data_IF_309341104550
#
_entry.id   IF_309341104550
#
_cell.length_a   1.000
_cell.length_b   1.000
_cell.length_c   1.000
_cell.angle_alpha   90.00
_cell.angle_beta   90.00
_cell.angle_gamma   90.00
#
_symmetry.space_group_name_H-M   'P 1'
#
loop_
_entity.id
_entity.type
_entity.pdbx_description
1 polymer ?
#
# COMPACT_ATOMS: atom_id res chain seq x y z
N UNK A 1 21.72 15.41 21.95
CA UNK A 1 21.40 14.28 21.12
C UNK A 1 20.86 15.57 19.61
N UNK A 2 21.59 15.20 18.85
CA UNK A 2 20.43 16.18 17.21
C UNK A 2 19.06 16.07 17.78
N UNK A 3 18.39 16.45 17.41
CA UNK A 3 16.65 17.12 17.43
C UNK A 3 16.54 16.43 16.10
N UNK A 4 15.77 15.80 16.07
CA UNK A 4 15.06 15.23 14.15
C UNK A 4 15.14 16.58 13.31
N UNK A 5 15.64 16.41 12.34
CA UNK A 5 15.48 17.45 11.62
C UNK A 5 14.11 17.75 10.97
N UNK A 6 13.58 18.85 11.08
CA UNK A 6 12.11 19.19 11.03
C UNK A 6 11.49 18.42 9.62
N UNK A 7 10.64 16.93 9.73
CA UNK A 7 10.39 15.96 8.78
C UNK A 7 9.35 16.89 7.90
N UNK A 8 9.74 16.90 6.27
CA UNK A 8 8.94 17.54 5.88
C UNK A 8 7.61 17.37 5.45
N UNK A 9 6.91 18.24 6.16
CA UNK A 9 5.23 17.96 6.89
C UNK A 9 4.47 17.39 5.64
N UNK A 10 4.82 17.58 4.08
CA UNK A 10 3.99 16.66 3.14
C UNK A 10 4.56 15.13 3.31
N UNK A 11 5.67 14.97 3.49
CA UNK A 11 6.18 13.58 4.30
C UNK A 11 5.54 13.16 5.48
N UNK A 12 4.85 13.75 6.14
CA UNK A 12 4.78 13.79 7.63
C UNK A 12 2.97 13.16 7.17
N UNK A 13 2.09 13.92 6.26
CA UNK A 13 1.34 13.34 6.06
C UNK A 13 1.37 12.12 5.07
N UNK A 14 2.12 11.75 3.97
CA UNK A 14 2.11 10.69 3.53
C UNK A 14 2.28 9.62 4.18
N UNK A 15 3.17 9.97 5.30
CA UNK A 15 3.48 8.48 6.08
C UNK A 15 1.76 8.16 6.89
N UNK A 16 1.20 9.53 7.33
CA UNK A 16 0.06 8.84 8.44
C UNK A 16 -1.01 8.30 7.36
N UNK A 17 -0.72 8.67 6.43
CA UNK A 17 -1.79 8.02 5.64
C UNK A 17 -1.40 6.61 4.88
N UNK A 18 -0.31 6.18 4.89
CA UNK A 18 0.40 4.77 4.69
C UNK A 18 0.30 4.06 6.10
N UNK A 19 0.35 4.62 7.38
CA UNK A 19 -0.28 4.45 8.32
C UNK A 19 -1.92 3.53 8.54
N UNK A 20 -2.74 4.34 8.25
CA UNK A 20 -4.21 4.28 8.55
C UNK A 20 -4.25 2.87 7.00
N UNK A 21 -3.73 2.91 6.07
CA UNK A 21 -3.44 1.68 4.99
C UNK A 21 -3.09 0.33 5.53
N UNK A 22 -2.08 0.21 5.97
CA UNK A 22 -1.75 -0.87 6.70
C UNK A 22 -1.40 -1.34 7.84
N UNK A 23 -2.32 -0.35 9.16
CA UNK A 23 -2.64 -0.44 10.29
C UNK A 23 -4.55 -0.70 10.65
N UNK A 24 -4.81 0.18 10.04
CA UNK A 24 -6.49 0.13 9.92
C UNK A 24 -7.18 -0.42 8.74
N UNK A 25 -6.51 -0.31 7.73
CA UNK A 25 -7.35 -1.17 6.48
C UNK A 25 -7.29 -2.27 6.15
N UNK A 26 -6.16 -2.98 5.90
CA UNK A 26 -6.01 -4.25 6.24
C UNK A 26 -5.98 -4.69 7.01
N UNK A 27 -6.51 -6.04 6.90
CA UNK A 27 -6.30 -7.20 7.81
C UNK A 27 -4.94 -7.69 8.68
N UNK A 28 -4.32 -7.01 9.30
CA UNK A 28 -3.01 -6.99 9.75
C UNK A 28 -2.98 -6.54 11.22
N UNK A 29 -2.30 -7.45 11.84
CA UNK A 29 -1.78 -6.90 13.40
C UNK A 29 -1.24 -6.55 13.79
N UNK A 30 -0.06 -6.03 12.97
CA UNK A 30 1.11 -5.36 13.24
C UNK A 30 2.05 -6.41 14.07
N UNK A 31 1.64 -7.61 14.43
CA UNK A 31 2.63 -8.05 15.39
C UNK A 31 3.05 -9.15 14.47
N UNK A 32 4.14 -9.72 14.76
CA UNK A 32 5.42 -10.62 14.44
C UNK A 32 5.89 -10.08 13.00
N UNK A 33 5.88 -10.29 11.82
CA UNK A 33 6.92 -9.83 10.35
C UNK A 33 6.25 -8.99 9.72
N UNK A 34 5.88 -7.77 10.03
CA UNK A 34 5.02 -6.44 9.41
C UNK A 34 5.74 -6.45 8.38
N UNK A 35 7.25 -6.12 8.15
CA UNK A 35 8.06 -5.66 7.08
C UNK A 35 7.73 -7.08 5.95
N UNK A 36 8.23 -7.95 6.07
CA UNK A 36 7.55 -9.21 5.63
C UNK A 36 6.30 -8.80 4.36
N UNK A 37 4.88 -8.61 5.20
CA UNK A 37 3.65 -8.39 4.78
C UNK A 37 3.83 -7.07 3.95
N UNK A 38 4.20 -6.25 4.63
CA UNK A 38 4.50 -4.59 3.39
C UNK A 38 5.09 -5.35 2.22
N UNK A 39 5.96 -6.02 2.49
CA UNK A 39 6.44 -6.62 1.04
C UNK A 39 6.17 -7.11 -0.09
N UNK A 40 5.04 -7.85 0.49
CA UNK A 40 4.34 -8.77 -0.21
C UNK A 40 3.05 -7.91 -1.15
N UNK A 41 2.27 -7.07 0.31
CA UNK A 41 1.67 -6.15 -0.62
C UNK A 41 2.20 -5.29 -1.67
N UNK A 42 3.49 -4.80 -1.57
CA UNK A 42 4.51 -4.32 -2.52
C UNK A 42 4.14 -4.49 -3.56
N UNK A 43 4.83 -6.19 -3.35
CA UNK A 43 5.15 -6.90 -4.93
C UNK A 43 4.17 -7.18 -5.44
N UNK A 44 3.02 -6.85 -5.18
CA UNK A 44 1.63 -7.74 -5.64
C UNK A 44 0.99 -5.85 -6.35
N UNK A 45 1.35 -5.74 -5.86
CA UNK A 45 0.19 -3.98 -6.11
C UNK A 45 0.97 -3.57 -7.46
N UNK A 46 2.79 -3.97 -7.25
CA UNK A 46 3.70 -3.65 -8.56
C UNK A 46 3.36 -4.66 -9.56
N UNK A 47 3.44 -5.58 -9.59
CA UNK A 47 2.53 -7.13 -10.58
C UNK A 47 0.97 -6.68 -11.68
N UNK A 48 0.40 -5.49 -10.75
CA UNK A 48 -0.80 -5.18 -11.67
C UNK A 48 -0.47 -4.48 -12.73
N UNK A 49 -1.25 -4.43 -14.04
CA UNK A 49 -3.04 -5.29 -14.21
C UNK A 49 -2.47 -7.14 -14.07
N UNK A 50 -3.18 -7.64 -13.08
CA UNK A 50 -3.24 -9.26 -13.05
C UNK A 50 -3.67 -10.23 -14.53
N UNK A 51 -4.09 -9.64 -14.96
CA UNK A 51 -4.65 -10.37 -16.18
C UNK A 51 -3.64 -10.35 -17.35
N UNK A 52 -2.81 -9.15 -17.28
CA UNK A 52 -1.27 -9.27 -18.03
C UNK A 52 -0.75 -10.74 -17.92
N UNK A 53 0.22 -11.06 -18.78
CA UNK A 53 1.25 -12.05 -18.70
C UNK A 53 1.35 -12.64 -17.81
N UNK A 54 0.08 -13.69 -17.61
CA UNK A 54 0.57 -14.82 -16.48
C UNK A 54 0.79 -14.31 -15.30
N UNK A 55 0.71 -12.74 -14.95
CA UNK A 55 1.05 -11.88 -13.61
C UNK A 55 0.15 -12.76 -12.23
N UNK A 56 -1.46 -12.83 -12.08
CA UNK A 56 -1.61 -13.91 -11.47
C UNK A 56 -0.83 -15.03 -11.06
N UNK A 57 -0.03 -15.84 -11.85
CA UNK A 57 0.33 -16.56 -11.53
C UNK A 57 1.63 -16.54 -10.44
N UNK A 58 2.33 -15.29 -10.57
CA UNK A 58 3.18 -15.08 -9.75
C UNK A 58 2.88 -14.70 -8.64
N UNK A 59 1.75 -13.66 -8.90
CA UNK A 59 1.36 -13.59 -7.57
C UNK A 59 0.27 -15.04 -6.37
N UNK A 60 0.43 -16.09 -7.34
CA UNK A 60 -0.20 -17.30 -6.53
C UNK A 60 0.89 -17.45 -5.71
N UNK A 61 2.42 -17.80 -6.54
CA UNK A 61 3.55 -18.05 -5.88
C UNK A 61 3.87 -17.28 -4.85
N UNK A 62 3.91 -16.33 -4.56
CA UNK A 62 4.01 -15.37 -3.99
C UNK A 62 3.31 -15.40 -2.48
N UNK A 63 2.15 -16.03 -2.57
CA UNK A 63 1.43 -16.35 -1.44
C UNK A 63 1.14 -17.61 -0.89
N UNK A 64 2.23 -18.57 -1.95
CA UNK A 64 2.12 -19.76 -1.37
C UNK A 64 1.21 -20.88 -1.81
N UNK A 65 0.13 -20.89 -1.95
CA UNK A 65 -1.02 -21.72 -1.97
C UNK A 65 -2.27 -20.76 -2.87
N UNK A 66 -3.48 -21.42 -3.94
CA UNK A 66 -4.48 -20.90 -4.15
C UNK A 66 -5.32 -19.87 -3.05
N UNK A 67 -5.36 -20.91 -2.33
CA UNK A 67 -6.73 -20.33 -1.16
C UNK A 67 -5.85 -19.12 -0.11
N UNK A 68 -4.41 -19.40 -0.01
CA UNK A 68 -3.62 -17.69 0.48
C UNK A 68 -3.87 -16.77 -0.31
N UNK A 69 -3.93 -16.99 -1.95
CA UNK A 69 -3.84 -15.86 -2.97
C UNK A 69 -5.45 -15.53 -2.92
N UNK A 70 -6.16 -16.33 -2.72
CA UNK A 70 -7.85 -15.82 -2.88
C UNK A 70 -7.94 -14.48 -1.88
N UNK A 71 -7.65 -14.97 -0.52
CA UNK A 71 -7.88 -14.06 0.82
C UNK A 71 -6.89 -13.12 0.62
N UNK A 72 -5.84 -13.49 0.28
CA UNK A 72 -4.91 -12.20 0.10
C UNK A 72 -5.10 -10.92 -0.71
N UNK A 73 -5.79 -11.29 -2.25
CA UNK A 73 -6.29 -9.95 -3.21
C UNK A 73 -7.85 -9.67 -2.57
N UNK A 74 -8.72 -10.59 -1.72
CA UNK A 74 -9.98 -10.17 -1.97
C UNK A 74 -9.73 -9.23 -0.50
N UNK A 75 -8.54 -8.87 0.43
CA UNK A 75 -8.22 -8.05 1.54
C UNK A 75 -7.97 -6.65 0.96
N UNK A 76 -6.94 -7.57 -0.55
CA UNK A 76 -6.63 -5.94 -0.78
C UNK A 76 -7.30 -5.06 -1.80
N UNK A 77 -8.68 -6.15 -2.26
CA UNK A 77 -10.01 -5.71 -2.48
C UNK A 77 -10.66 -4.58 -1.85
N UNK A 78 -11.14 -5.30 -0.40
CA UNK A 78 -11.60 -4.76 0.78
C UNK A 78 -10.69 -3.13 1.07
N UNK A 79 -9.31 -3.42 1.05
CA UNK A 79 -8.70 -2.27 1.46
C UNK A 79 -9.01 -1.42 -0.15
N UNK A 80 -9.82 -1.13 -0.90
CA UNK A 80 -9.57 -0.26 -1.84
C UNK A 80 -8.09 -0.36 -3.11
N UNK A 81 -7.35 -1.34 -2.63
CA UNK A 81 -5.82 -1.21 -3.58
C UNK A 81 -5.81 -1.56 -4.69
N UNK A 82 -6.84 -3.08 -4.98
CA UNK A 82 -7.06 -3.16 -5.95
C UNK A 82 -8.57 -3.35 -6.61
N UNK A 83 -9.19 -3.32 -7.72
CA UNK A 83 -10.06 -3.90 -7.97
C UNK A 83 -10.37 -5.36 -9.13
N UNK A 84 -11.01 -5.58 -8.69
CA UNK A 84 -11.17 -7.09 -9.44
C UNK A 84 -12.38 -6.55 -10.57
N UNK A 85 -12.23 -7.31 -11.92
CA UNK A 85 -13.09 -7.69 -13.20
C UNK A 85 -14.20 -9.04 -12.72
N UNK A 86 -14.07 -9.70 -13.63
CA UNK A 86 -14.44 -10.86 -13.22
C UNK A 86 -14.47 -12.30 -12.52
N UNK A 87 -13.24 -12.08 -12.61
CA UNK A 87 -12.32 -12.81 -11.35
C UNK A 87 -11.16 -12.00 -10.33
N UNK A 88 -10.73 -12.44 -9.66
CA UNK A 88 -10.41 -11.63 -8.32
C UNK A 88 -8.58 -11.80 -9.20
N UNK A 89 -8.76 -12.75 -10.17
CA UNK A 89 -7.28 -12.76 -10.44
C UNK A 89 -6.72 -12.08 -11.95
N UNK A 90 -7.85 -11.20 -12.15
CA UNK A 90 -8.01 -10.05 -12.93
C UNK A 90 -8.40 -8.69 -13.09
N UNK A 91 -7.45 -8.90 -11.49
CA UNK A 91 -7.83 -7.55 -11.00
C UNK A 91 -6.61 -6.42 -11.54
N UNK A 92 -7.00 -5.34 -11.31
CA UNK A 92 -6.31 -4.19 -11.80
C UNK A 92 -5.81 -2.95 -10.52
N UNK A 93 -4.64 -2.03 -10.32
CA UNK A 93 -5.32 -1.02 -9.16
C UNK A 93 -6.06 -0.11 -9.39
N UNK A 94 -6.67 0.41 -8.42
CA UNK A 94 -7.45 1.57 -8.01
C UNK A 94 -6.37 2.74 -8.10
N UNK A 95 -7.51 3.95 -7.96
CA UNK A 95 -6.48 5.06 -7.66
C UNK A 95 -5.60 5.06 -6.27
N UNK A 96 -6.76 4.61 -4.97
CA UNK A 96 -5.34 4.44 -3.46
C UNK A 96 -4.35 3.42 -4.07
N UNK A 97 -4.58 2.58 -4.92
CA UNK A 97 -3.45 1.31 -4.88
C UNK A 97 -2.10 1.65 -5.30
N UNK A 98 -2.46 3.10 -6.74
CA UNK A 98 -1.11 3.50 -7.14
C UNK A 98 -0.75 4.94 -6.37
N UNK A 99 -1.58 5.40 -5.07
CA UNK A 99 -1.09 6.33 -4.59
C UNK A 99 -0.18 5.50 -3.38
N UNK A 100 -0.21 4.13 -3.11
CA UNK A 100 0.14 3.37 -2.40
C UNK A 100 1.85 3.59 -2.82
N UNK A 101 1.30 2.86 -4.57
CA UNK A 101 2.99 2.90 -4.66
C UNK A 101 3.26 3.74 -4.63
N UNK A 102 3.73 4.91 -4.84
CA UNK A 102 3.71 6.53 -5.51
C UNK A 102 4.41 6.85 -3.81
N UNK A 103 3.50 6.76 -2.89
CA UNK A 103 3.83 7.37 -1.26
C UNK A 103 4.91 6.60 -0.95
N UNK A 104 4.82 5.36 -0.86
CA UNK A 104 6.30 4.62 -0.48
C UNK A 104 7.42 5.09 -1.42
N UNK A 105 7.39 5.29 -2.45
CA UNK A 105 8.42 5.85 -2.95
C UNK A 105 9.24 7.35 -2.53
N UNK A 106 7.99 8.03 -2.12
CA UNK A 106 8.32 9.27 -1.59
C UNK A 106 9.25 9.08 -0.34
N UNK A 107 8.55 7.98 0.35
CA UNK A 107 9.38 7.83 1.68
C UNK A 107 10.60 7.21 1.88
N UNK A 108 11.03 7.06 0.62
CA UNK A 108 12.86 6.39 0.39
C UNK A 108 12.15 4.65 -0.02
N UNK A 109 11.59 4.24 -0.26
CA UNK A 109 11.05 3.02 -1.06
C UNK A 109 10.35 2.36 0.19
N UNK A 110 10.17 0.91 0.09
CA UNK A 110 9.86 -0.06 0.37
C UNK A 110 10.24 -0.41 1.74
N UNK A 111 12.07 -0.61 1.60
CA UNK A 111 12.88 -0.51 2.55
C UNK A 111 12.86 0.30 4.14
N UNK A 112 12.40 1.71 3.42
CA UNK A 112 12.01 2.48 4.59
C UNK A 112 10.54 2.47 5.39
N UNK A 113 9.44 1.61 4.43
CA UNK A 113 8.48 1.85 4.90
C UNK A 113 7.98 1.20 6.78
N UNK A 114 8.78 0.20 7.06
CA UNK A 114 8.84 -0.47 8.56
C UNK A 114 9.01 0.82 9.16
N UNK A 115 10.19 1.60 9.15
CA UNK A 115 10.68 2.57 10.13
C UNK A 115 10.01 3.59 9.97
N UNK A 116 9.15 4.06 8.85
CA UNK A 116 7.81 5.01 8.85
C UNK A 116 7.01 4.86 9.80
N UNK A 117 6.26 3.47 9.53
CA UNK A 117 5.03 3.15 9.80
C UNK A 117 5.29 2.76 11.65
N UNK A 118 6.17 2.31 11.74
CA UNK A 118 6.80 2.39 13.77
C UNK A 118 7.42 3.48 14.47
N UNK A 119 7.43 4.44 13.34
CA UNK A 119 8.29 5.72 13.77
C UNK A 119 7.15 7.10 13.79
N UNK A 120 7.86 7.79 13.35
CA UNK A 120 6.87 9.18 13.27
C UNK A 120 5.33 9.14 13.10
N UNK A 121 5.12 8.45 12.06
CA UNK A 121 3.36 8.06 11.70
C UNK A 121 2.95 7.36 12.62
N UNK A 122 1.30 8.26 12.52
CA UNK A 122 0.25 7.84 13.35
C UNK A 122 -1.24 8.31 12.29
N UNK A 123 -2.10 8.20 13.40
CA UNK A 123 -3.36 8.72 12.60
C UNK A 123 -3.60 10.13 12.21
N UNK A 124 -4.13 10.23 10.84
CA UNK A 124 -3.63 11.79 10.02
C UNK A 124 -5.07 12.48 10.59
N UNK A 125 -5.21 13.74 10.66
CA UNK A 125 -6.25 14.53 10.93
C UNK A 125 -7.25 14.54 12.17
N UNK A 126 -6.35 14.55 13.20
CA UNK A 126 -6.47 14.36 14.73
C UNK A 126 -7.48 13.37 14.35
N UNK A 127 -7.81 12.00 13.90
CA UNK A 127 -8.24 10.69 14.05
C UNK A 127 -9.92 10.66 13.15
N UNK A 128 -9.73 12.37 12.50
CA UNK A 128 -11.09 12.36 12.04
C UNK A 128 -11.51 11.82 11.09
N UNK A 129 -10.44 10.74 10.25
CA UNK A 129 -10.85 9.49 9.20
C UNK A 129 -10.49 10.28 7.65
N UNK A 130 -9.57 9.65 6.88
CA UNK A 130 -9.47 9.85 5.48
C UNK A 130 -10.55 10.09 4.58
N UNK A 131 -10.32 10.96 3.53
CA UNK A 131 -11.38 10.67 2.41
C UNK A 131 -10.63 10.66 1.17
N UNK A 132 -11.13 10.75 -0.23
CA UNK A 132 -10.55 9.80 -1.33
C UNK A 132 -9.77 11.34 -1.60
N UNK A 133 -9.94 12.65 -1.39
CA UNK A 133 -8.80 13.13 -1.89
C UNK A 133 -7.68 13.00 -1.17
N UNK A 134 -7.35 12.55 -0.20
CA UNK A 134 -6.11 12.24 0.54
C UNK A 134 -4.64 11.26 -0.38
N UNK A 135 -5.86 10.64 -1.07
CA UNK A 135 -5.34 9.40 -2.09
C UNK A 135 -4.84 9.79 -3.45
N UNK A 136 -4.79 10.88 -3.63
CA UNK A 136 -4.45 11.11 -5.03
C UNK A 136 -3.39 11.90 -5.52
N UNK A 137 -2.51 11.32 -6.53
CA UNK A 137 -1.45 11.21 -6.59
C UNK A 137 -0.96 12.95 -7.47
N UNK A 138 0.15 13.81 -7.02
CA UNK A 138 -0.13 15.22 -7.08
C UNK A 138 0.43 15.66 -9.01
N UNK A 139 -0.16 16.24 -9.89
CA UNK A 139 -0.27 16.06 -10.84
C UNK A 139 1.05 16.23 -11.63
N UNK A 140 1.74 16.92 -10.99
CA UNK A 140 3.03 16.88 -11.59
C UNK A 140 4.16 15.12 -11.67
N UNK A 141 3.46 14.73 -10.26
CA UNK A 141 4.25 13.26 -10.39
C UNK A 141 3.19 12.22 -11.09
N UNK A 142 2.35 12.25 -11.64
CA UNK A 142 1.56 11.65 -12.49
C UNK A 142 2.64 10.97 -13.11
N UNK A 143 2.70 9.45 -13.53
CA UNK A 143 2.92 8.46 -14.79
C UNK A 143 2.42 8.95 -15.82
N UNK A 144 3.19 9.32 -16.79
CA UNK A 144 2.74 9.42 -18.19
C UNK A 144 1.53 8.38 -18.60
N UNK A 145 0.32 8.28 -19.39
CA UNK A 145 -0.46 7.43 -19.74
C UNK A 145 0.15 6.09 -20.60
#
# INVERSE_FOLDING_TARGET
>A
MPEPSPTDPALEDVADHLYVIFCDKLPYCGCGTPDAGYRLIHQILTLAPLYEDQRWQQVEALCGTPGAHQLVLAALNDADLLEHGSVISGSWLTDRGRWVLWAIEQIGGIDALEAVIDGPAGYPHDAEGCTDACFTIPAEAKPAP
#
